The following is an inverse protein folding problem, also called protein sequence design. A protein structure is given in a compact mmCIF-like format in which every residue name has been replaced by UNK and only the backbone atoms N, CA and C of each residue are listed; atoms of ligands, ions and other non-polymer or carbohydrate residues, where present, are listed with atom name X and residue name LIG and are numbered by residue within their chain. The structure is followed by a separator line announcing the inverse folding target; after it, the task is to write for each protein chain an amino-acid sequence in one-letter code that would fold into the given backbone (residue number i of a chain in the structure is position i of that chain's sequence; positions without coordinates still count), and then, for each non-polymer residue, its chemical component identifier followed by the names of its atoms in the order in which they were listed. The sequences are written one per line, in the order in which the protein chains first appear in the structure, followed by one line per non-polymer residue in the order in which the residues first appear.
data_IF_834058464680
#
_entry.id   IF_834058464680
#
_cell.length_a   1.000
_cell.length_b   1.000
_cell.length_c   1.000
_cell.angle_alpha   90.00
_cell.angle_beta   90.00
_cell.angle_gamma   90.00
#
_symmetry.space_group_name_H-M   'P 1'
#
loop_
_entity.id
_entity.type
_entity.pdbx_description
1 polymer ?
#
# COMPACT_ATOMS: atom_id res chain seq x y z
N UNK A 1 -4.65 5.14 20.06
CA UNK A 1 -3.78 3.83 19.93
C UNK A 1 -5.00 2.99 20.05
N UNK A 2 -5.61 2.98 18.98
CA UNK A 2 -6.52 2.02 18.55
C UNK A 2 -5.76 0.83 17.69
N UNK A 3 -5.70 -0.23 19.08
CA UNK A 3 -4.70 -1.55 18.40
C UNK A 3 -6.47 -1.87 17.81
N UNK A 4 -6.40 -1.97 16.48
CA UNK A 4 -7.46 -3.05 15.68
C UNK A 4 -6.84 -4.78 15.97
N UNK A 5 -7.50 -5.44 16.90
CA UNK A 5 -7.60 -6.76 16.79
C UNK A 5 -8.22 -7.67 15.70
N UNK A 6 -7.79 -7.55 14.62
CA UNK A 6 -8.28 -8.63 13.57
C UNK A 6 -8.64 -9.75 14.33
N UNK A 7 -9.99 -9.63 14.21
CA UNK A 7 -11.02 -11.49 14.68
C UNK A 7 -10.23 -12.25 13.92
N UNK A 8 -10.14 -13.66 15.10
CA UNK A 8 -9.16 -14.46 14.15
C UNK A 8 -9.82 -15.23 12.53
N UNK A 9 -8.58 -14.68 11.29
CA UNK A 9 -9.20 -15.77 10.56
C UNK A 9 -9.57 -17.26 10.96
N UNK A 10 -10.90 -17.89 10.08
CA UNK A 10 -11.29 -18.79 9.76
C UNK A 10 -10.20 -19.87 8.76
N UNK A 11 -9.36 -19.26 8.63
CA UNK A 11 -7.99 -20.12 7.77
C UNK A 11 -7.11 -19.66 8.15
N UNK A 12 -6.19 -20.90 8.67
CA UNK A 12 -4.82 -20.95 8.43
C UNK A 12 -3.67 -20.23 7.91
N UNK A 13 -4.45 -19.94 6.42
CA UNK A 13 -3.39 -19.00 5.38
C UNK A 13 -3.54 -18.05 5.22
N UNK A 14 -4.39 -17.33 6.15
CA UNK A 14 -4.81 -15.72 6.06
C UNK A 14 -3.40 -14.91 6.48
N UNK A 15 -2.51 -14.87 6.16
CA UNK A 15 -1.39 -14.48 6.54
C UNK A 15 -1.15 -12.20 6.48
N UNK A 16 -2.10 -11.58 6.37
CA UNK A 16 -2.44 -10.25 6.43
C UNK A 16 -3.66 -9.81 6.32
N UNK A 17 -4.69 -8.53 7.40
CA UNK A 17 -5.08 -7.60 7.03
C UNK A 17 -4.96 -6.65 6.99
N UNK A 18 -4.89 -5.59 5.95
CA UNK A 18 -4.60 -4.19 5.94
C UNK A 18 -6.01 -3.50 5.91
N UNK A 19 -6.36 -2.41 6.87
CA UNK A 19 -7.41 -1.20 7.06
C UNK A 19 -7.30 0.34 5.54
N UNK A 20 -8.15 0.67 5.65
CA UNK A 20 -8.54 1.14 4.64
C UNK A 20 -8.15 2.77 5.23
N UNK A 21 -6.87 3.79 4.35
CA UNK A 21 -7.13 4.93 4.65
C UNK A 21 -7.77 5.70 3.90
N UNK A 22 -8.45 6.53 5.11
CA UNK A 22 -9.22 7.65 3.99
C UNK A 22 -8.92 8.98 4.51
N UNK A 23 -8.72 10.03 3.35
CA UNK A 23 -8.03 10.92 3.57
C UNK A 23 -8.57 12.20 4.33
N UNK A 24 -8.52 12.78 5.50
CA UNK A 24 -8.74 14.01 5.80
C UNK A 24 -8.16 14.90 5.34
N UNK A 25 -8.95 15.62 3.91
CA UNK A 25 -9.30 16.67 3.70
C UNK A 25 -9.74 17.81 4.35
N UNK A 26 -8.97 18.88 4.79
CA UNK A 26 -9.77 19.52 5.58
C UNK A 26 -11.08 20.52 4.70
N UNK A 27 -12.37 20.52 5.38
CA UNK A 27 -13.20 21.06 5.16
C UNK A 27 -12.80 22.41 3.72
N UNK A 28 -13.03 21.89 2.53
CA UNK A 28 -12.57 23.19 2.18
C UNK A 28 -13.38 24.12 2.51
N UNK A 29 -12.96 25.73 3.02
CA UNK A 29 -14.17 26.59 3.02
C UNK A 29 -14.23 27.34 2.03
N UNK A 30 -15.84 27.29 1.70
CA UNK A 30 -16.27 27.99 0.30
C UNK A 30 -15.33 29.13 0.24
N UNK A 31 -14.71 29.32 -0.94
CA UNK A 31 -13.75 31.08 -1.33
C UNK A 31 -13.85 30.79 -2.24
N UNK A 32 -13.09 32.29 -3.24
CA UNK A 32 -12.40 31.92 -4.55
C UNK A 32 -11.77 30.78 -5.33
N UNK A 33 -12.54 30.43 -6.32
CA UNK A 33 -11.05 29.55 -7.05
C UNK A 33 -9.41 29.71 -6.72
N UNK A 34 -9.21 30.66 -6.60
CA UNK A 34 -7.77 31.74 -7.01
C UNK A 34 -7.33 30.96 -5.54
N UNK A 35 -8.20 31.36 -4.36
CA UNK A 35 -7.33 30.49 -3.01
C UNK A 35 -7.74 29.47 -3.03
N UNK A 36 -8.49 28.60 -3.37
CA UNK A 36 -8.55 27.13 -3.59
C UNK A 36 -6.88 26.61 -3.83
N UNK A 37 -6.92 27.34 -5.42
CA UNK A 37 -5.93 26.39 -6.35
C UNK A 37 -4.33 27.07 -5.33
N UNK A 38 -4.11 28.46 -4.63
CA UNK A 38 -3.14 28.54 -3.88
C UNK A 38 -2.95 27.73 -1.81
N UNK A 39 -4.14 27.14 -1.78
CA UNK A 39 -3.88 26.85 -0.70
C UNK A 39 -4.06 25.60 -0.16
N UNK A 40 -5.16 24.79 -1.88
CA UNK A 40 -5.34 23.25 -1.40
C UNK A 40 -4.99 22.17 -2.18
N UNK A 41 -4.64 23.11 -3.76
CA UNK A 41 -4.55 21.57 -4.81
C UNK A 41 -4.08 21.14 -4.55
N UNK A 42 -2.58 20.71 -3.69
CA UNK A 42 -1.43 20.08 -3.46
C UNK A 42 -2.21 18.87 -2.57
N UNK A 43 -3.16 19.15 -1.38
CA UNK A 43 -4.21 18.06 -0.74
C UNK A 43 -5.04 17.64 -1.57
N UNK A 44 -5.81 18.52 -2.54
CA UNK A 44 -6.26 17.48 -3.07
C UNK A 44 -6.37 16.71 -4.08
N UNK A 45 -4.93 17.28 -4.77
CA UNK A 45 -4.31 15.91 -5.57
C UNK A 45 -3.76 14.96 -4.74
N UNK A 46 -3.22 15.33 -3.82
CA UNK A 46 -2.89 13.95 -2.49
C UNK A 46 -4.15 12.99 -2.16
N UNK A 47 -5.00 14.27 -2.10
CA UNK A 47 -6.92 13.22 -1.65
C UNK A 47 -7.20 12.26 -2.83
N UNK A 48 -7.26 12.90 -4.14
CA UNK A 48 -7.66 12.14 -5.34
C UNK A 48 -6.63 11.28 -5.48
N UNK A 49 -5.03 10.88 -5.20
CA UNK A 49 -4.32 10.13 -5.37
C UNK A 49 -4.50 8.54 -4.79
N UNK A 50 -4.73 9.13 -2.98
CA UNK A 50 -5.05 7.79 -2.27
C UNK A 50 -6.22 7.47 -2.68
N UNK A 51 -7.32 8.45 -2.99
CA UNK A 51 -8.64 7.91 -3.01
C UNK A 51 -8.81 6.46 -4.06
N UNK A 52 -8.22 6.98 -5.20
CA UNK A 52 -8.11 6.28 -6.92
C UNK A 52 -7.51 5.13 -6.33
N UNK A 53 -6.11 4.99 -5.44
CA UNK A 53 -5.63 3.32 -5.02
C UNK A 53 -6.39 2.57 -4.37
N UNK A 54 -6.97 3.32 -3.40
CA UNK A 54 -8.30 2.64 -2.36
C UNK A 54 -9.10 1.91 -3.21
N UNK A 55 -9.82 2.52 -3.97
CA UNK A 55 -10.62 2.25 -4.79
C UNK A 55 -10.40 0.96 -5.59
N UNK A 56 -9.05 0.76 -6.80
CA UNK A 56 -8.35 -0.10 -7.21
C UNK A 56 -8.10 -1.18 -6.18
N UNK A 57 -7.43 -1.11 -5.13
CA UNK A 57 -6.98 -2.04 -4.32
C UNK A 57 -8.20 -2.84 -3.71
N UNK A 58 -9.21 -2.08 -3.68
CA UNK A 58 -10.22 -2.73 -3.08
C UNK A 58 -11.06 -3.47 -3.97
N UNK A 59 -10.97 -2.91 -5.13
CA UNK A 59 -11.38 -3.82 -6.40
C UNK A 59 -10.65 -5.22 -6.86
N UNK A 60 -9.67 -4.97 -6.95
CA UNK A 60 -9.28 -6.06 -7.51
C UNK A 60 -8.64 -6.94 -6.53
N UNK A 61 -8.82 -6.51 -5.27
CA UNK A 61 -8.55 -8.00 -4.19
C UNK A 61 -10.04 -8.58 -4.12
N UNK A 62 -11.12 -7.68 -4.36
CA UNK A 62 -12.27 -8.61 -4.60
C UNK A 62 -12.63 -9.24 -5.67
N UNK A 63 -12.19 -8.80 -7.00
CA UNK A 63 -11.93 -9.65 -8.24
C UNK A 63 -11.47 -11.57 -8.10
N UNK A 64 -9.90 -11.10 -7.93
CA UNK A 64 -8.85 -11.67 -8.04
C UNK A 64 -8.05 -11.63 -7.15
N UNK A 65 -8.23 -11.40 -5.59
CA UNK A 65 -7.10 -11.20 -4.96
C UNK A 65 -5.74 -10.35 -5.27
N UNK A 66 -5.67 -10.01 -6.52
CA UNK A 66 -4.79 -9.47 -6.61
C UNK A 66 -4.54 -7.93 -6.60
N UNK A 67 -3.14 -7.95 -6.47
CA UNK A 67 -2.35 -6.51 -5.52
C UNK A 67 -0.93 -6.66 -5.39
N UNK A 68 -1.22 -5.27 -5.93
CA UNK A 68 0.45 -4.45 -6.57
C UNK A 68 1.24 -4.20 -5.70
N UNK A 69 0.88 -3.60 -4.19
CA UNK A 69 1.51 -3.04 -3.47
C UNK A 69 0.32 -2.64 -2.00
N UNK A 70 0.09 -3.44 -0.96
CA UNK A 70 -0.47 -3.14 0.40
C UNK A 70 -0.12 -1.81 1.24
N UNK A 71 -0.81 -0.89 1.12
CA UNK A 71 -0.54 0.15 2.05
C UNK A 71 0.73 0.00 3.18
N UNK A 72 1.52 0.44 3.45
CA UNK A 72 2.53 0.46 4.78
C UNK A 72 1.83 1.36 6.10
N UNK A 73 0.76 2.13 6.02
CA UNK A 73 0.66 2.80 6.88
C UNK A 73 -0.47 1.84 7.71
N UNK A 74 -0.87 1.38 7.43
CA UNK A 74 -2.01 0.51 8.47
C UNK A 74 -2.09 -1.12 7.80
N UNK A 75 -1.18 -2.34 8.57
CA UNK A 75 -1.35 -3.59 7.79
C UNK A 75 -0.93 -4.63 8.90
N UNK A 76 -1.14 -5.63 9.41
CA UNK A 76 -0.88 -6.25 10.33
C UNK A 76 -0.32 -7.59 10.01
N UNK A 77 0.77 -8.23 9.81
CA UNK A 77 1.54 -9.23 9.53
C UNK A 77 1.41 -10.40 11.00
N UNK A 78 1.90 -11.72 10.41
CA UNK A 78 1.31 -12.65 11.22
C UNK A 78 3.55 -12.60 11.68
N UNK A 79 3.15 -12.86 12.63
CA UNK A 79 4.57 -12.94 13.21
C UNK A 79 5.73 -14.31 12.66
N UNK A 80 4.90 -14.97 12.17
CA UNK A 80 5.68 -16.41 11.81
C UNK A 80 6.71 -16.00 10.39
N UNK A 81 5.52 -14.70 10.01
CA UNK A 81 6.07 -14.50 8.48
C UNK A 81 7.31 -13.44 8.36
N UNK A 82 7.26 -12.66 9.54
CA UNK A 82 8.21 -11.34 9.21
C UNK A 82 9.63 -11.98 10.76
N UNK A 83 9.56 -13.45 11.39
CA UNK A 83 10.72 -13.93 11.87
C UNK A 83 10.87 -15.36 11.02
N UNK A 84 10.60 -15.15 9.75
CA UNK A 84 10.85 -16.42 8.39
C UNK A 84 12.57 -15.92 7.89
N UNK A 85 13.41 -16.58 8.64
CA UNK A 85 14.68 -16.72 7.56
C UNK A 85 14.82 -16.05 6.13
N UNK A 86 14.10 -17.11 5.37
CA UNK A 86 13.52 -16.36 3.58
C UNK A 86 13.18 -15.13 3.72
N UNK A 87 12.44 -14.73 4.63
CA UNK A 87 11.72 -13.47 4.33
C UNK A 87 12.97 -12.51 4.73
N UNK A 88 13.80 -12.77 5.89
CA UNK A 88 14.68 -11.91 6.40
C UNK A 88 15.63 -11.32 5.31
N UNK A 89 16.32 -12.34 5.34
CA UNK A 89 17.22 -12.99 3.93
C UNK A 89 16.70 -12.14 2.67
N UNK A 90 15.61 -12.31 2.18
CA UNK A 90 15.35 -11.44 1.03
C UNK A 90 14.80 -10.21 0.92
N UNK A 91 14.34 -9.79 2.30
CA UNK A 91 13.81 -8.00 2.89
C UNK A 91 15.34 -7.95 2.51
N UNK A 92 16.45 -7.86 3.41
CA UNK A 92 17.75 -7.34 3.37
C UNK A 92 18.54 -7.06 2.17
N UNK A 93 18.20 -8.15 1.43
CA UNK A 93 18.77 -8.68 0.16
C UNK A 93 17.99 -8.45 -1.12
N UNK A 94 16.99 -7.61 -1.32
CA UNK A 94 16.00 -7.03 -2.42
C UNK A 94 17.09 -6.29 -3.53
N UNK A 95 17.29 -7.00 -4.49
CA UNK A 95 18.00 -6.30 -5.72
C UNK A 95 17.04 -5.92 -6.75
N UNK A 96 17.87 -4.67 -7.28
CA UNK A 96 16.88 -4.32 -8.91
C UNK A 96 18.37 -3.93 -9.49
N UNK A 97 18.00 -5.12 -10.94
CA UNK A 97 19.85 -4.57 -12.42
C UNK A 97 20.45 -4.97 -11.75
N UNK A 98 20.93 -5.66 -10.47
CA UNK A 98 21.81 -6.12 -9.63
C UNK A 98 22.38 -5.57 -8.92
N UNK A 99 21.99 -4.39 -8.78
CA UNK A 99 22.25 -3.52 -7.42
C UNK A 99 21.44 -3.41 -5.74
N UNK A 100 21.83 -3.65 -5.04
CA UNK A 100 20.98 -3.42 -3.49
C UNK A 100 20.50 -2.30 -3.54
N UNK A 101 18.95 -2.68 -3.36
CA UNK A 101 17.99 -1.55 -3.43
C UNK A 101 17.80 -1.18 -1.47
N UNK A 102 17.77 -0.03 -0.79
CA UNK A 102 16.63 -0.19 0.06
C UNK A 102 15.44 -0.66 -0.34
N UNK A 103 14.65 -1.72 0.53
CA UNK A 103 13.14 -2.12 0.08
C UNK A 103 12.76 -1.18 0.49
N UNK A 104 11.68 -1.15 -0.27
CA UNK A 104 10.40 -0.41 -0.13
C UNK A 104 9.41 -1.33 0.76
N UNK A 105 9.45 -1.47 1.94
CA UNK A 105 8.79 -2.27 2.94
C UNK A 105 7.40 -2.35 2.12
N UNK A 106 6.68 -1.98 2.02
CA UNK A 106 5.11 -2.56 1.38
C UNK A 106 5.38 -3.21 0.20
N UNK A 107 5.99 -2.60 -0.89
CA UNK A 107 5.95 -3.72 -2.14
C UNK A 107 6.92 -4.90 -1.84
N UNK A 108 8.01 -5.04 -1.14
CA UNK A 108 8.43 -6.14 -0.86
C UNK A 108 7.70 -7.36 -0.21
N UNK A 109 7.02 -6.73 1.08
CA UNK A 109 6.32 -8.03 1.42
C UNK A 109 4.94 -8.20 0.93
N UNK A 110 4.78 -7.25 0.54
CA UNK A 110 3.40 -7.61 -0.92
C UNK A 110 3.95 -8.87 -1.52
N UNK A 111 4.95 -8.45 -2.61
CA UNK A 111 5.35 -9.43 -3.42
C UNK A 111 5.58 -10.81 -2.56
N UNK A 112 6.32 -11.27 -1.92
CA UNK A 112 6.81 -12.07 -1.02
C UNK A 112 5.56 -12.83 -0.20
N UNK A 113 3.97 -12.56 -0.21
CA UNK A 113 3.27 -12.86 0.52
C UNK A 113 2.60 -13.34 -0.96
N UNK A 114 2.53 -13.12 -1.61
CA UNK A 114 1.86 -13.36 -3.32
C UNK A 114 2.33 -14.40 -3.59
N UNK A 115 4.15 -14.43 -3.59
CA UNK A 115 4.95 -15.71 -4.31
C UNK A 115 4.90 -17.13 -3.21
N UNK A 116 4.40 -16.94 -2.12
CA UNK A 116 4.52 -17.87 -1.39
C UNK A 116 2.68 -18.21 -1.13
N UNK A 117 1.99 -17.64 -2.05
CA UNK A 117 0.12 -17.86 -1.45
C UNK A 117 -0.62 -17.24 -0.31
N UNK A 118 0.58 -16.38 0.50
CA UNK A 118 -0.55 -15.99 1.28
C UNK A 118 -1.51 -15.48 0.94
N UNK A 119 -2.73 -15.52 2.05
CA UNK A 119 -3.93 -14.87 1.52
C UNK A 119 -3.90 -13.66 2.22
N UNK A 120 -4.16 -12.53 0.84
CA UNK A 120 -4.27 -10.92 1.67
C UNK A 120 -5.98 -10.90 1.44
N UNK A 121 -6.07 -10.14 3.22
CA UNK A 121 -7.40 -9.35 3.18
C UNK A 121 -7.76 -7.96 2.82
N UNK A 122 -8.29 -7.37 2.28
CA UNK A 122 -8.27 -6.07 2.80
C UNK A 122 -9.84 -5.72 3.76
N UNK A 123 -9.64 -4.99 4.51
CA UNK A 123 -10.89 -4.59 5.07
C UNK A 123 -11.15 -3.37 5.40
N UNK A 124 -12.33 -2.66 4.11
CA UNK A 124 -13.40 -1.58 3.68
C UNK A 124 -14.65 -1.66 4.13
N UNK A 125 -14.25 -0.51 5.69
CA UNK A 125 -15.52 -0.56 6.13
C UNK A 125 -15.59 0.75 7.04
N UNK A 126 -15.89 1.58 7.44
CA UNK A 126 -16.18 2.45 7.83
C UNK A 126 -15.43 2.54 8.85
N UNK A 127 -15.62 1.85 10.20
CA UNK A 127 -14.97 1.39 11.15
C UNK A 127 -13.61 1.43 10.94
N UNK A 128 -13.13 0.92 9.97
CA UNK A 128 -11.69 0.82 9.64
C UNK A 128 -10.88 1.75 8.75
N UNK A 129 -11.40 2.86 8.90
CA UNK A 129 -10.60 4.08 8.67
C UNK A 129 -9.79 4.57 9.36
N UNK A 130 -7.98 4.46 8.53
CA UNK A 130 -7.09 5.34 9.07
C UNK A 130 -7.36 6.75 8.41
N UNK A 131 -6.89 7.80 8.97
CA UNK A 131 -6.51 9.12 8.86
C UNK A 131 -5.53 9.46 8.62
N UNK A 132 -5.21 10.07 7.11
CA UNK A 132 -3.73 10.78 6.98
C UNK A 132 -3.79 11.59 6.98
N UNK A 133 -3.00 13.03 7.43
CA UNK A 133 -2.78 14.26 6.78
C UNK A 133 -1.70 14.07 5.12
N UNK A 134 -2.15 14.81 4.69
CA UNK A 134 -1.43 15.22 3.15
C UNK A 134 -0.44 16.25 3.23
N UNK A 135 1.03 16.47 2.23
CA UNK A 135 1.68 17.38 2.40
C UNK A 135 0.83 18.26 1.32
N UNK A 136 0.63 19.63 2.07
CA UNK A 136 -0.01 21.08 1.02
C UNK A 136 1.10 21.49 0.37
N UNK A 137 1.89 21.50 0.07
CA UNK A 137 3.00 21.99 -1.20
C UNK A 137 3.47 20.83 -2.18
N UNK A 138 4.55 21.39 -2.69
CA UNK A 138 4.93 20.52 -4.25
C UNK A 138 5.88 19.50 -3.35
N UNK A 139 6.03 19.20 -2.45
CA UNK A 139 6.53 18.00 -1.70
C UNK A 139 5.96 17.15 -2.10
N UNK A 140 4.52 17.10 -2.53
CA UNK A 140 3.80 15.88 -3.01
C UNK A 140 4.51 15.39 -4.19
N UNK A 141 4.88 16.26 -4.95
CA UNK A 141 5.03 15.41 -6.62
C UNK A 141 6.51 14.56 -6.15
N UNK A 142 7.46 14.78 -5.14
CA UNK A 142 8.48 14.34 -4.59
C UNK A 142 8.17 12.69 -4.53
N UNK A 143 6.68 12.95 -3.38
CA UNK A 143 6.20 11.73 -2.99
C UNK A 143 6.04 11.06 -3.55
N UNK A 144 4.95 11.11 -5.30
CA UNK A 144 4.69 10.36 -6.18
C UNK A 144 5.85 10.00 -6.87
N UNK A 145 6.78 10.86 -7.50
CA UNK A 145 8.33 10.05 -7.97
C UNK A 145 8.48 9.07 -7.13
N UNK A 146 8.24 9.05 -5.49
CA UNK A 146 9.30 7.94 -5.27
C UNK A 146 8.26 6.60 -5.59
N UNK A 147 7.16 7.00 -5.57
CA UNK A 147 5.74 5.88 -5.62
C UNK A 147 6.33 5.73 -6.90
N UNK A 148 6.23 6.07 -7.99
CA UNK A 148 5.81 5.73 -9.00
C UNK A 148 7.48 5.22 -9.40
N UNK A 149 8.70 5.47 -8.85
CA UNK A 149 9.72 4.80 -9.26
C UNK A 149 9.95 3.55 -8.12
N UNK A 150 9.17 3.22 -6.98
CA UNK A 150 9.03 2.17 -6.36
C UNK A 150 7.91 0.92 -6.66
N UNK A 151 6.99 1.59 -7.06
CA UNK A 151 6.02 0.66 -7.97
C UNK A 151 6.22 0.22 -8.85
N UNK A 152 7.14 0.90 -9.98
CA UNK A 152 7.67 0.59 -11.02
C UNK A 152 8.25 -0.47 -11.14
N UNK A 153 9.39 -0.43 -10.25
CA UNK A 153 10.24 -1.90 -9.76
C UNK A 153 9.92 -2.78 -9.69
N UNK A 154 8.83 -2.76 -8.40
CA UNK A 154 8.57 -3.96 -7.77
C UNK A 154 7.37 -4.61 -8.98
N UNK A 155 6.67 -4.27 -9.59
CA UNK A 155 5.50 -4.21 -10.71
C UNK A 155 6.52 -5.22 -11.82
N UNK A 156 6.96 -4.53 -12.09
CA UNK A 156 7.57 -5.11 -12.99
C UNK A 156 8.60 -6.25 -12.71
N UNK A 157 9.18 -6.51 -11.92
CA UNK A 157 9.80 -7.73 -10.59
C UNK A 157 9.00 -8.45 -10.63
N UNK A 158 8.04 -8.59 -10.38
CA UNK A 158 6.32 -8.76 -9.63
C UNK A 158 5.87 -9.99 -11.30
N UNK A 159 5.50 -9.29 -12.14
CA UNK A 159 4.88 -9.27 -13.35
C UNK A 159 5.66 -10.16 -14.64
N UNK A 160 7.30 -9.70 -14.85
CA UNK A 160 8.24 -9.80 -15.67
C UNK A 160 8.91 -11.00 -15.10
N UNK A 161 9.78 -10.88 -13.92
CA UNK A 161 10.71 -11.51 -13.49
C UNK A 161 10.44 -13.06 -12.66
N UNK A 162 10.06 -12.13 -12.03
CA UNK A 162 8.82 -14.18 -11.15
C UNK A 162 7.81 -14.21 -11.27
N UNK A 163 7.16 -13.92 -12.07
CA UNK A 163 5.86 -14.25 -12.46
C UNK A 163 4.91 -15.22 -11.59
N UNK A 164 5.10 -14.87 -10.48
CA UNK A 164 4.03 -15.74 -9.72
C UNK A 164 2.53 -15.63 -9.57
N UNK A 165 2.11 -13.84 -9.67
CA UNK A 165 1.15 -13.68 -10.78
C UNK A 165 0.32 -14.04 -11.72
N UNK A 166 1.10 -14.41 -12.40
CA UNK A 166 0.30 -15.38 -13.94
C UNK A 166 0.06 -16.80 -13.57
N UNK A 167 0.77 -17.67 -12.46
CA UNK A 167 0.47 -19.08 -12.07
C UNK A 167 -0.40 -19.34 -10.82
N UNK A 168 -1.13 -18.25 -10.45
CA UNK A 168 -2.16 -18.29 -9.40
C UNK A 168 -3.42 -18.51 -9.41
#
# INVERSE_FOLDING_TARGET
MSLLLLSPPRSARLGLSSEFGRVFASRFSGGSPWNFLREYVWEYLGACYIERRNFEITATSNIDGGMSCLSGRTAAFWTKILQNEPFITGYCNEMWRGKILNPDDDNFITRWLVSRGWRIAIQSAEKAVVQTTLERNSKFLYQCLRWARSNWRSNFTSTICERHVWRS
#
